data_IF_896817267038
#
_entry.id   IF_896817267038
#
_cell.length_a   1.000
_cell.length_b   1.000
_cell.length_c   1.000
_cell.angle_alpha   90.00
_cell.angle_beta   90.00
_cell.angle_gamma   90.00
#
_symmetry.space_group_name_H-M   'P 1'
#
loop_
_entity.id
_entity.type
_entity.pdbx_description
1 polymer ?
#
# COMPACT_ATOMS: atom_id res chain seq x y z
N UNK A 1 -5.24 13.02 25.24
CA UNK A 1 -4.89 11.78 24.59
C UNK A 1 -4.13 11.88 23.61
N UNK A 2 -2.70 11.77 23.56
CA UNK A 2 -1.80 12.12 22.85
C UNK A 2 -2.03 11.20 21.07
N UNK A 3 -1.93 11.61 19.97
CA UNK A 3 -2.03 11.34 19.06
C UNK A 3 -0.22 10.69 18.32
N UNK A 4 -0.66 9.27 18.52
CA UNK A 4 0.82 8.99 17.35
C UNK A 4 0.58 8.75 15.76
N UNK A 5 1.43 10.33 15.51
CA UNK A 5 0.93 9.62 14.47
C UNK A 5 1.65 8.83 13.58
N UNK A 6 2.73 7.41 13.72
CA UNK A 6 3.02 6.65 13.01
C UNK A 6 2.37 5.43 13.82
N UNK A 7 1.61 5.16 14.74
CA UNK A 7 0.78 4.20 15.32
C UNK A 7 0.47 3.05 13.94
N UNK A 8 -0.57 3.58 13.19
CA UNK A 8 -1.05 3.15 12.14
C UNK A 8 -0.62 3.62 10.51
N UNK A 9 -0.75 2.60 9.79
CA UNK A 9 -0.20 2.77 8.70
C UNK A 9 -1.10 2.74 7.66
N UNK A 10 -1.09 2.67 5.93
CA UNK A 10 -2.14 2.96 5.22
C UNK A 10 -1.95 1.03 5.12
N UNK A 11 -3.40 0.91 4.02
CA UNK A 11 -3.10 -0.98 3.82
C UNK A 11 -3.46 -1.76 5.39
N UNK A 12 -3.88 -1.39 6.28
CA UNK A 12 -4.13 -1.95 7.25
C UNK A 12 -5.73 -2.25 7.36
N UNK A 13 -6.04 -3.48 8.13
CA UNK A 13 -7.53 -3.73 8.05
C UNK A 13 -7.93 -3.74 9.20
N UNK A 14 -9.00 -2.80 9.78
CA UNK A 14 -9.49 -2.74 11.21
C UNK A 14 -10.73 -3.67 11.29
N UNK A 15 -10.79 -4.95 12.48
CA UNK A 15 -11.39 -5.62 12.49
C UNK A 15 -12.50 -4.90 14.11
N UNK A 16 -13.45 -4.01 13.57
CA UNK A 16 -14.05 -3.44 14.59
C UNK A 16 -14.87 -4.35 15.74
N UNK A 17 -15.41 -6.08 15.04
CA UNK A 17 -16.03 -6.72 16.08
C UNK A 17 -14.58 -7.26 17.19
N UNK A 18 -13.65 -7.75 17.13
CA UNK A 18 -12.61 -7.70 17.80
C UNK A 18 -11.63 -6.98 18.37
N UNK A 19 -11.61 -5.41 17.63
CA UNK A 19 -10.59 -4.48 18.45
C UNK A 19 -9.40 -4.51 17.96
N UNK A 20 -9.47 -4.84 16.93
CA UNK A 20 -7.98 -5.00 16.06
C UNK A 20 -7.82 -4.33 14.83
N UNK A 21 -6.19 -4.21 15.05
CA UNK A 21 -5.72 -3.77 13.50
C UNK A 21 -5.13 -4.44 12.77
N UNK A 22 -4.92 -4.98 11.78
CA UNK A 22 -4.30 -6.15 11.02
C UNK A 22 -3.32 -5.24 10.22
N UNK A 23 -1.97 -6.24 9.25
CA UNK A 23 -1.46 -6.09 8.69
C UNK A 23 -1.90 -7.26 7.68
N UNK A 24 -2.10 -7.30 6.27
CA UNK A 24 -2.85 -8.45 5.66
C UNK A 24 -2.08 -8.55 4.29
N UNK A 25 -1.44 -9.91 4.03
CA UNK A 25 -0.91 -10.10 2.93
C UNK A 25 -2.13 -10.03 1.85
N UNK A 26 -1.29 -10.27 0.73
CA UNK A 26 -1.86 -10.42 -1.01
C UNK A 26 -2.52 -11.14 -1.05
N UNK A 27 -2.65 -12.68 -0.32
CA UNK A 27 -3.41 -13.86 -0.31
C UNK A 27 -4.26 -13.67 0.65
N UNK A 28 -4.64 -12.47 1.59
CA UNK A 28 -5.24 -11.96 2.75
C UNK A 28 -5.21 -13.13 3.97
N UNK A 29 -3.88 -13.32 3.86
CA UNK A 29 -3.48 -13.70 5.61
C UNK A 29 -3.36 -12.90 6.44
N UNK A 30 -3.50 -13.18 7.55
CA UNK A 30 -3.14 -11.78 8.85
C UNK A 30 -1.61 -11.76 8.89
N UNK A 31 -0.83 -11.37 8.41
CA UNK A 31 0.78 -11.16 8.77
C UNK A 31 1.14 -10.85 10.11
N UNK A 32 0.35 -9.20 10.90
CA UNK A 32 0.67 -9.10 11.95
C UNK A 32 -0.52 -8.20 12.30
N UNK A 33 -0.60 -8.37 14.20
CA UNK A 33 -2.07 -7.68 14.29
C UNK A 33 -1.56 -6.44 15.91
N UNK A 34 -2.73 -5.88 16.06
CA UNK A 34 -2.48 -5.51 17.16
C UNK A 34 -4.10 -5.34 18.06
N UNK A 35 -4.35 -5.62 19.11
CA UNK A 35 -5.81 -5.24 19.70
C UNK A 35 -5.82 -4.10 20.84
N UNK A 36 -6.36 -3.44 20.61
CA UNK A 36 -5.92 -2.03 20.78
C UNK A 36 -5.02 -1.53 19.86
N UNK A 37 -4.17 -0.78 20.96
CA UNK A 37 -2.64 -0.30 20.44
C UNK A 37 -1.27 -1.45 21.07
N UNK A 38 -1.86 -2.76 21.37
CA UNK A 38 -0.92 -3.78 21.82
C UNK A 38 -0.99 -4.47 20.78
N UNK A 39 0.31 -5.27 20.38
CA UNK A 39 0.93 -5.98 19.56
C UNK A 39 0.15 -7.14 20.00
N UNK A 40 -0.08 -8.39 19.01
CA UNK A 40 -0.23 -9.72 19.32
C UNK A 40 0.50 -10.45 18.73
N UNK A 41 0.63 -11.39 19.58
CA UNK A 41 1.68 -12.53 19.46
C UNK A 41 1.13 -13.24 18.53
N UNK A 42 2.05 -14.35 17.82
CA UNK A 42 1.82 -15.00 16.29
C UNK A 42 0.79 -16.14 16.85
N UNK A 43 0.80 -16.43 18.25
CA UNK A 43 -0.03 -17.50 18.39
C UNK A 43 -1.76 -17.34 18.66
N UNK A 44 -1.83 -16.00 18.96
CA UNK A 44 -3.02 -15.30 19.31
C UNK A 44 -3.68 -14.74 17.49
N UNK A 45 -2.74 -14.68 17.39
CA UNK A 45 -3.33 -13.87 15.65
C UNK A 45 -3.67 -15.55 14.75
N UNK A 46 -2.70 -16.71 15.05
CA UNK A 46 -3.05 -17.75 14.14
C UNK A 46 -4.52 -18.53 15.18
N UNK A 47 -5.00 -18.07 16.71
CA UNK A 47 -5.87 -18.57 17.02
C UNK A 47 -6.97 -17.99 16.40
N UNK A 48 -7.03 -16.19 16.63
CA UNK A 48 -8.04 -15.69 16.22
C UNK A 48 -8.83 -15.34 14.71
N UNK A 49 -7.69 -15.95 14.06
CA UNK A 49 -7.75 -15.86 12.16
C UNK A 49 -7.86 -16.92 11.66
N UNK A 50 -6.85 -17.81 12.05
CA UNK A 50 -6.29 -18.81 11.42
C UNK A 50 -5.92 -18.91 10.04
N UNK A 51 -5.28 -19.77 9.13
CA UNK A 51 -4.67 -19.35 8.10
C UNK A 51 -5.53 -19.64 7.09
N UNK A 52 -6.71 -19.18 7.36
CA UNK A 52 -7.56 -18.47 6.24
C UNK A 52 -7.69 -16.98 5.76
N UNK A 53 -8.43 -17.32 4.34
CA UNK A 53 -7.91 -15.48 3.96
C UNK A 53 -9.09 -14.65 4.08
N UNK A 54 -8.79 -13.81 4.82
CA UNK A 54 -9.68 -13.08 5.68
C UNK A 54 -10.81 -12.14 4.27
N UNK A 55 -11.82 -12.16 4.83
CA UNK A 55 -12.91 -11.34 4.19
C UNK A 55 -13.12 -9.82 4.26
N UNK A 56 -12.45 -9.47 3.59
CA UNK A 56 -12.01 -7.88 4.37
C UNK A 56 -13.25 -6.66 4.00
N UNK A 57 -14.41 -7.58 3.39
CA UNK A 57 -15.37 -6.87 2.64
C UNK A 57 -16.58 -7.15 3.44
N UNK A 58 -16.48 -8.75 4.45
CA UNK A 58 -17.39 -8.75 5.95
C UNK A 58 -17.61 -8.05 6.70
N UNK A 59 -19.03 -7.90 7.27
CA UNK A 59 -19.09 -6.80 7.94
C UNK A 59 -18.25 -6.73 9.26
N UNK A 60 -18.22 -5.41 9.47
CA UNK A 60 -17.30 -5.31 10.72
C UNK A 60 -15.44 -5.39 10.54
N UNK A 61 -15.45 -5.67 8.93
CA UNK A 61 -13.95 -5.01 8.91
C UNK A 61 -13.97 -3.92 7.87
N UNK A 62 -12.90 -3.44 7.64
CA UNK A 62 -12.60 -1.77 7.42
C UNK A 62 -11.45 -2.08 6.71
N UNK A 63 -11.18 -1.47 5.73
CA UNK A 63 -9.43 -1.47 4.92
C UNK A 63 -9.12 0.23 5.41
N UNK A 64 -8.32 0.51 5.84
CA UNK A 64 -7.23 1.95 6.07
C UNK A 64 -6.78 2.41 4.85
N UNK A 65 -7.46 3.16 3.55
CA UNK A 65 -6.90 2.91 2.04
C UNK A 65 -6.41 4.00 1.47
N UNK A 66 -6.62 5.17 2.89
CA UNK A 66 -6.79 6.87 3.03
C UNK A 66 -5.75 6.98 4.00
N UNK A 67 -5.45 8.31 3.64
CA UNK A 67 -4.56 9.37 4.69
C UNK A 67 -5.43 9.51 6.07
N UNK A 68 -6.61 9.84 5.54
CA UNK A 68 -7.62 9.99 6.57
C UNK A 68 -8.04 8.93 7.50
N UNK A 69 -7.87 7.91 7.06
CA UNK A 69 -8.16 6.93 8.03
C UNK A 69 -7.63 6.39 9.20
N UNK A 70 -5.83 6.76 8.87
CA UNK A 70 -5.03 6.74 9.90
C UNK A 70 -5.20 7.29 11.34
N UNK A 71 -5.97 8.59 11.56
CA UNK A 71 -6.11 8.88 12.87
C UNK A 71 -7.35 8.30 13.29
N UNK A 72 -8.94 7.97 12.46
CA UNK A 72 -9.55 7.23 13.06
C UNK A 72 -9.37 6.17 13.81
N UNK A 73 -8.19 4.94 12.98
CA UNK A 73 -7.63 3.78 13.39
C UNK A 73 -6.84 3.81 14.57
N UNK A 74 -6.13 5.20 14.89
CA UNK A 74 -5.41 4.83 15.97
C UNK A 74 -6.02 5.77 17.06
N UNK A 75 -6.97 6.50 17.10
CA UNK A 75 -8.28 7.02 17.71
C UNK A 75 -8.89 5.61 18.64
N UNK A 76 -9.60 4.22 17.60
CA UNK A 76 -10.29 3.42 17.94
C UNK A 76 -9.43 2.63 18.60
N UNK A 77 -8.05 2.58 18.60
CA UNK A 77 -7.33 1.04 19.34
C UNK A 77 -7.07 1.65 20.33
N UNK A 78 -7.09 3.16 20.69
CA UNK A 78 -6.68 3.66 22.06
C UNK A 78 -7.80 3.36 22.73
N UNK A 79 -9.04 3.49 21.87
CA UNK A 79 -10.48 3.40 23.03
C UNK A 79 -10.85 2.16 23.22
N UNK A 80 -10.46 0.98 22.02
CA UNK A 80 -10.15 -0.25 22.69
C UNK A 80 -9.48 -0.67 23.89
N UNK A 81 -8.19 0.13 24.04
CA UNK A 81 -7.95 -0.16 25.28
C UNK A 81 -8.28 0.66 26.62
N UNK A 82 -9.25 1.60 26.88
CA UNK A 82 -9.77 1.84 27.30
C UNK A 82 -11.30 0.97 27.65
N UNK A 83 -11.65 0.61 26.31
CA UNK A 83 -12.91 -0.26 26.98
C UNK A 83 -12.19 -1.48 27.78
N UNK A 84 -11.14 -2.25 26.88
CA UNK A 84 -10.75 -3.39 28.03
C UNK A 84 -10.05 -3.29 30.16
N UNK A 85 -10.04 -1.69 29.66
CA UNK A 85 -9.70 -1.46 31.37
C UNK A 85 -10.96 -0.53 32.11
N UNK A 86 -12.29 -1.05 31.41
CA UNK A 86 -13.55 -0.98 31.89
C UNK A 86 -13.86 0.70 32.07
N UNK A 87 -13.20 1.47 31.44
CA UNK A 87 -13.69 2.94 31.30
C UNK A 87 -14.37 3.50 30.46
N UNK A 88 -15.23 2.59 29.83
CA UNK A 88 -16.27 2.57 28.88
C UNK A 88 -17.80 1.97 29.35
N UNK A 89 -18.60 2.03 30.27
CA UNK A 89 -18.98 1.16 30.46
C UNK A 89 -20.30 1.38 29.54
N UNK A 90 -20.75 -0.25 29.30
CA UNK A 90 -22.30 0.06 27.99
C UNK A 90 -21.68 -0.11 26.83
N UNK A 91 -20.48 0.46 26.65
CA UNK A 91 -19.76 -0.10 25.26
C UNK A 91 -19.43 -1.44 24.46
N UNK A 92 -18.93 -1.83 23.61
CA UNK A 92 -18.07 -2.71 23.04
C UNK A 92 -17.40 -2.21 22.33
N UNK A 93 -17.14 -3.57 20.99
CA UNK A 93 -15.83 -3.03 20.32
C UNK A 93 -16.58 -2.12 19.02
N UNK A 94 -17.47 -2.84 18.68
CA UNK A 94 -18.85 -2.40 17.40
C UNK A 94 -18.76 -0.87 17.75
N UNK A 95 -19.97 -0.67 19.24
CA UNK A 95 -20.09 0.51 19.61
C UNK A 95 -18.76 1.33 19.31
N UNK A 96 -17.55 1.33 19.88
CA UNK A 96 -16.70 2.47 20.28
C UNK A 96 -16.22 2.60 18.07
N UNK A 97 -16.81 1.62 17.54
CA UNK A 97 -15.80 1.91 15.90
C UNK A 97 -16.89 2.82 15.22
N UNK A 98 -18.18 2.63 15.61
CA UNK A 98 -19.57 3.50 15.26
C UNK A 98 -19.67 4.87 15.96
N UNK A 99 -19.07 4.53 17.20
CA UNK A 99 -18.79 6.53 17.54
C UNK A 99 -17.44 7.00 17.07
N UNK A 100 -17.02 6.37 16.80
CA UNK A 100 -15.57 7.23 16.38
C UNK A 100 -15.88 7.51 14.91
N UNK A 101 -16.35 6.49 14.09
CA UNK A 101 -16.89 6.81 12.56
C UNK A 101 -17.48 8.20 12.67
N UNK A 102 -18.63 8.29 13.41
CA UNK A 102 -19.89 9.03 13.77
C UNK A 102 -19.10 10.83 13.79
N UNK A 103 -17.98 10.53 15.10
CA UNK A 103 -17.42 11.86 15.22
C UNK A 103 -16.56 12.24 14.18
N UNK A 104 -15.47 11.58 13.67
CA UNK A 104 -14.39 11.85 12.42
C UNK A 104 -15.57 12.56 11.55
N UNK A 105 -16.64 11.43 10.96
CA UNK A 105 -17.49 12.10 9.85
C UNK A 105 -18.18 13.55 10.22
N UNK A 106 -18.64 13.87 11.66
CA UNK A 106 -19.10 15.12 11.85
C UNK A 106 -18.07 16.23 12.20
N UNK A 107 -16.83 16.03 12.13
CA UNK A 107 -15.97 17.20 11.84
C UNK A 107 -15.51 17.18 10.60
N UNK A 108 -15.23 16.53 9.38
CA UNK A 108 -15.20 16.81 8.40
C UNK A 108 -16.60 17.53 7.70
N UNK A 109 -17.97 17.01 8.26
CA UNK A 109 -18.87 17.98 7.75
C UNK A 109 -19.52 19.36 8.43
N UNK A 110 -18.97 19.24 9.41
CA UNK A 110 -19.09 20.88 10.07
C UNK A 110 -18.01 21.91 9.58
N UNK A 111 -16.81 21.44 8.48
CA UNK A 111 -16.07 22.56 8.03
C UNK A 111 -15.50 23.06 9.19
N UNK A 112 -14.96 23.02 10.39
CA UNK A 112 -14.29 23.14 10.99
C UNK A 112 -12.62 22.57 11.06
N UNK A 113 -12.54 21.72 10.54
CA UNK A 113 -11.07 21.03 10.56
C UNK A 113 -11.08 22.02 9.08
N UNK A 114 -11.58 22.15 7.83
CA UNK A 114 -11.10 23.28 6.76
C UNK A 114 -10.78 24.62 6.97
N UNK A 115 -11.38 25.04 8.15
CA UNK A 115 -11.53 26.45 8.72
C UNK A 115 -10.20 26.34 9.03
N UNK A 116 -9.75 25.45 10.40
CA UNK A 116 -8.33 25.59 10.73
C UNK A 116 -7.28 24.95 10.06
N UNK A 117 -7.30 24.39 8.93
CA UNK A 117 -6.58 23.93 7.93
C UNK A 117 -5.93 25.65 6.75
N UNK A 118 -7.06 26.53 6.27
CA UNK A 118 -6.64 27.56 6.18
C UNK A 118 -6.18 28.56 6.48
N UNK A 119 -6.58 28.31 7.80
CA UNK A 119 -6.13 29.87 8.57
C UNK A 119 -4.83 29.38 9.17
N UNK A 120 -4.32 28.43 9.16
CA UNK A 120 -3.20 27.84 9.69
C UNK A 120 -2.12 27.03 8.28
N UNK A 121 -2.56 27.27 7.02
CA UNK A 121 -2.48 26.83 6.31
C UNK A 121 -0.41 26.21 5.66
N UNK A 122 0.26 27.49 6.24
CA UNK A 122 1.61 27.37 6.23
C UNK A 122 1.97 26.68 6.94
N UNK A 123 1.30 25.72 8.06
CA UNK A 123 1.91 24.67 9.30
C UNK A 123 1.11 23.30 8.55
N UNK A 124 -0.09 23.32 8.04
CA UNK A 124 -0.40 21.94 7.29
C UNK A 124 0.00 21.53 6.45
N UNK A 125 0.00 22.98 5.38
CA UNK A 125 0.42 22.17 3.52
C UNK A 125 1.78 23.11 3.55
N UNK A 126 2.97 22.12 3.60
CA UNK A 126 4.00 22.79 3.15
C UNK A 126 4.39 22.53 1.70
N UNK A 127 4.95 23.61 1.13
CA UNK A 127 4.96 24.32 -0.18
C UNK A 127 6.25 23.44 -0.35
N UNK A 128 6.00 22.88 -2.12
CA UNK A 128 6.98 21.90 -2.35
C UNK A 128 7.10 22.60 -3.80
N UNK A 129 8.20 23.42 -3.69
CA UNK A 129 8.97 24.59 -5.23
C UNK A 129 8.96 23.79 -6.26
N UNK A 130 9.05 22.46 -6.79
CA UNK A 130 8.99 21.92 -7.45
C UNK A 130 7.79 21.48 -8.59
N UNK A 131 6.30 21.83 -7.80
CA UNK A 131 4.97 21.25 -8.03
C UNK A 131 4.55 22.58 -9.21
N UNK A 132 5.07 23.69 -8.93
CA UNK A 132 4.78 24.64 -10.37
C UNK A 132 5.91 24.59 -11.63
N UNK A 133 6.79 24.09 -11.36
CA UNK A 133 7.88 24.03 -12.55
C UNK A 133 7.37 22.48 -13.22
N UNK A 134 6.93 21.62 -12.71
CA UNK A 134 6.32 19.88 -12.73
C UNK A 134 4.91 20.80 -13.83
N UNK A 135 4.19 21.10 -13.32
CA UNK A 135 3.10 21.78 -13.80
C UNK A 135 3.20 22.45 -15.34
N UNK A 136 4.23 23.22 -15.38
CA UNK A 136 4.42 24.14 -16.11
C UNK A 136 5.13 23.55 -17.54
N UNK A 137 5.52 22.19 -16.82
CA UNK A 137 6.72 21.44 -18.18
C UNK A 137 5.90 20.65 -18.88
N UNK A 138 4.47 19.84 -18.50
CA UNK A 138 3.59 19.10 -18.91
C UNK A 138 2.75 20.01 -19.56
N UNK A 139 2.09 21.38 -19.16
CA UNK A 139 1.98 22.66 -19.82
C UNK A 139 2.67 22.72 -21.16
N UNK A 140 3.64 23.13 -21.37
CA UNK A 140 4.61 23.48 -22.51
C UNK A 140 4.69 21.85 -23.27
N UNK A 141 4.73 21.05 -22.26
CA UNK A 141 5.03 19.45 -23.69
C UNK A 141 3.52 19.49 -24.05
N UNK A 142 2.29 19.99 -24.39
CA UNK A 142 1.09 20.38 -24.70
C UNK A 142 0.07 19.56 -24.55
N UNK A 143 0.49 18.95 -22.74
CA UNK A 143 -0.64 18.31 -22.18
C UNK A 143 -1.66 19.88 -21.43
N UNK A 144 -3.22 19.19 -21.31
CA UNK A 144 -3.79 20.00 -20.72
C UNK A 144 -4.52 19.49 -19.93
N UNK A 145 -4.19 19.92 -18.29
CA UNK A 145 -4.42 20.06 -16.93
C UNK A 145 -5.97 20.02 -16.33
N UNK A 146 -6.45 19.13 -15.58
CA UNK A 146 -7.75 19.26 -14.94
C UNK A 146 -7.63 19.15 -13.48
N UNK A 147 -8.33 19.65 -12.92
CA UNK A 147 -9.01 19.00 -11.26
C UNK A 147 -10.26 18.56 -11.04
N UNK A 148 -9.95 17.23 -10.46
CA UNK A 148 -11.29 17.14 -9.80
C UNK A 148 -11.44 16.36 -8.51
N UNK A 149 -11.98 17.17 -7.34
CA UNK A 149 -12.24 17.23 -6.23
C UNK A 149 -13.57 17.42 -5.95
N UNK A 150 -13.49 16.02 -4.27
CA UNK A 150 -14.85 16.30 -3.65
C UNK A 150 -14.99 17.40 -2.90
N UNK A 151 -13.26 18.53 -2.55
CA UNK A 151 -13.97 19.79 -1.96
C UNK A 151 -14.47 20.61 -2.25
N UNK A 152 -14.93 21.45 -1.81
CA UNK A 152 -15.46 22.69 -2.21
C UNK A 152 -14.63 24.00 -2.74
N UNK A 153 -15.28 24.79 -3.81
CA UNK A 153 -14.21 25.94 -4.00
C UNK A 153 -13.68 26.79 -3.35
N UNK A 154 -14.29 27.06 -1.47
CA UNK A 154 -13.35 27.56 -0.93
C UNK A 154 -12.42 27.28 -0.28
N UNK A 155 -12.32 25.54 0.01
CA UNK A 155 -11.31 25.14 0.46
C UNK A 155 -10.56 25.01 -0.65
N UNK A 156 -10.51 24.58 -1.54
CA UNK A 156 -9.90 24.39 -2.91
C UNK A 156 -8.96 25.38 -3.49
N UNK A 157 -9.65 26.63 -3.49
CA UNK A 157 -8.97 28.08 -3.69
C UNK A 157 -8.54 28.18 -2.74
N UNK A 158 -8.37 28.53 -1.46
CA UNK A 158 -7.72 28.30 -0.16
C UNK A 158 -6.50 27.69 -0.45
N UNK A 159 -6.55 26.30 -0.93
CA UNK A 159 -5.11 25.46 -0.50
C UNK A 159 -4.57 25.48 -1.66
N UNK A 160 -4.86 25.57 -2.66
CA UNK A 160 -4.76 26.01 -4.42
C UNK A 160 -3.56 27.10 -4.60
N UNK A 161 -4.13 27.86 -3.87
CA UNK A 161 -3.57 29.79 -4.38
C UNK A 161 -2.21 29.50 -3.00
N UNK A 162 -2.59 28.81 -2.07
CA UNK A 162 -1.33 28.67 -1.58
C UNK A 162 -0.37 28.30 -1.60
N UNK A 163 -0.67 27.02 -2.48
CA UNK A 163 0.75 26.25 -2.92
C UNK A 163 1.18 26.74 -4.45
N UNK A 164 0.51 27.38 -5.01
CA UNK A 164 0.92 27.84 -6.59
C UNK A 164 0.71 29.24 -6.78
N UNK A 165 -0.30 30.48 -5.87
CA UNK A 165 -0.13 31.89 -6.40
C UNK A 165 1.25 32.10 -6.32
N UNK A 166 1.38 33.07 -7.21
CA UNK A 166 2.82 33.95 -7.18
C UNK A 166 4.05 33.13 -7.54
N UNK A 167 3.52 31.79 -8.09
CA UNK A 167 5.16 30.76 -8.06
C UNK A 167 5.58 31.17 -9.91
N UNK A 168 5.07 31.42 -10.29
CA UNK A 168 5.44 31.87 -12.09
C UNK A 168 4.56 32.60 -12.49
N UNK A 169 5.19 34.05 -13.01
CA UNK A 169 4.93 35.55 -13.52
C UNK A 169 4.00 34.86 -14.84
N UNK A 170 4.02 34.09 -15.13
CA UNK A 170 3.49 33.53 -16.29
C UNK A 170 2.34 33.05 -16.14
N UNK A 171 1.64 32.86 -14.71
CA UNK A 171 0.55 32.08 -13.99
C UNK A 171 0.83 32.43 -12.88
N UNK A 172 0.37 33.61 -12.86
CA UNK A 172 0.26 34.43 -11.43
C UNK A 172 -0.72 33.69 -10.56
N UNK A 173 -2.09 33.17 -10.83
CA UNK A 173 -2.74 32.46 -10.40
C UNK A 173 -2.77 30.80 -10.66
N UNK A 174 -3.07 30.21 -9.75
CA UNK A 174 -3.22 28.41 -9.45
C UNK A 174 -4.61 28.10 -10.73
N UNK A 175 -5.59 28.86 -10.88
CA UNK A 175 -6.05 28.38 -11.70
C UNK A 175 -5.51 28.71 -13.14
N UNK A 176 -4.51 29.37 -13.52
CA UNK A 176 -3.67 29.67 -14.89
C UNK A 176 -2.93 27.92 -14.95
N UNK A 177 -2.96 27.44 -14.47
CA UNK A 177 -2.22 25.86 -14.56
C UNK A 177 -3.42 24.59 -14.98
N UNK A 178 -4.48 25.29 -15.04
CA UNK A 178 -5.53 23.89 -15.20
C UNK A 178 -6.08 24.96 -16.57
N UNK A 179 -7.21 23.90 -17.15
CA UNK A 179 -7.74 24.31 -18.19
C UNK A 179 -9.65 23.58 -17.97
N UNK A 180 -9.50 22.97 -17.10
CA UNK A 180 -11.07 22.57 -16.42
C UNK A 180 -10.92 22.53 -15.05
N UNK A 181 -11.48 23.12 -14.02
CA UNK A 181 -11.61 23.15 -12.57
C UNK A 181 -12.95 22.19 -11.99
N UNK A 182 -12.84 21.07 -11.65
CA UNK A 182 -14.27 20.55 -10.73
C UNK A 182 -14.34 20.50 -9.90
N UNK A 183 -14.75 21.32 -8.62
CA UNK A 183 -14.63 21.03 -7.06
C UNK A 183 -16.34 20.24 -6.80
N UNK A 184 -16.19 19.43 -5.53
CA UNK A 184 -17.50 18.92 -4.94
C UNK A 184 -18.40 17.85 -6.24
N UNK A 185 -17.15 17.14 -6.87
CA UNK A 185 -17.02 16.19 -7.91
C UNK A 185 -18.08 15.16 -7.34
N UNK A 186 -18.24 14.58 -5.95
CA UNK A 186 -18.77 13.24 -5.49
C UNK A 186 -18.57 12.11 -5.94
N UNK A 187 -16.69 12.14 -6.39
CA UNK A 187 -16.32 10.94 -6.48
C UNK A 187 -16.99 9.80 -5.26
N UNK A 188 -16.78 8.28 -5.38
CA UNK A 188 -16.62 7.71 -6.72
C UNK A 188 -17.77 7.97 -8.18
N UNK A 189 -19.12 8.55 -7.81
CA UNK A 189 -19.96 9.14 -8.91
C UNK A 189 -19.67 9.66 -9.56
N UNK A 190 -18.51 10.55 -9.71
CA UNK A 190 -17.86 11.25 -10.66
C UNK A 190 -17.53 10.29 -11.99
N UNK A 191 -17.40 9.39 -11.82
CA UNK A 191 -16.84 8.30 -12.91
C UNK A 191 -17.84 7.77 -13.61
N UNK A 192 -19.04 7.59 -13.21
CA UNK A 192 -19.85 6.36 -13.17
C UNK A 192 -21.64 7.40 -13.63
N UNK A 193 -21.77 8.18 -13.56
CA UNK A 193 -22.86 9.16 -12.76
C UNK A 193 -22.50 10.55 -13.99
N UNK A 194 -23.55 11.36 -14.98
CA UNK A 194 -23.17 12.56 -15.39
C UNK A 194 -24.20 13.75 -15.06
N UNK A 195 -23.27 13.92 -13.75
CA UNK A 195 -24.26 15.27 -13.34
C UNK A 195 -23.78 16.84 -14.16
N UNK A 196 -24.04 17.63 -14.44
CA UNK A 196 -24.49 18.78 -14.84
C UNK A 196 -22.73 19.46 -14.09
N UNK A 197 -21.57 20.27 -14.90
CA UNK A 197 -21.00 21.01 -14.48
C UNK A 197 -21.63 22.27 -14.19
N UNK A 198 -21.84 22.99 -12.86
CA UNK A 198 -22.10 24.23 -13.46
C UNK A 198 -21.27 25.44 -12.97
N UNK A 199 -21.00 26.30 -13.30
CA UNK A 199 -20.25 27.36 -13.21
C UNK A 199 -20.13 28.11 -11.82
N UNK A 200 -18.85 28.31 -11.70
CA UNK A 200 -18.98 28.96 -10.24
C UNK A 200 -18.93 30.27 -10.33
N UNK A 201 -19.73 31.24 -9.83
CA UNK A 201 -19.85 32.77 -10.04
C UNK A 201 -18.88 33.68 -9.32
N UNK A 202 -18.38 34.14 -9.38
CA UNK A 202 -17.39 35.01 -8.72
C UNK A 202 -15.72 33.73 -8.50
N UNK A 203 -15.63 33.04 -9.14
CA UNK A 203 -14.51 32.50 -8.95
C UNK A 203 -13.23 32.82 -9.81
N UNK A 204 -13.77 34.16 -10.00
CA UNK A 204 -12.26 34.82 -10.80
C UNK A 204 -11.91 33.98 -12.52
N UNK A 205 -12.58 32.73 -12.71
CA UNK A 205 -11.97 32.14 -13.68
C UNK A 205 -13.42 31.81 -14.52
N UNK A 206 -13.36 31.71 -15.85
CA UNK A 206 -14.42 30.64 -16.59
C UNK A 206 -14.10 29.45 -17.07
N UNK A 207 -12.94 28.98 -16.41
CA UNK A 207 -13.16 27.17 -16.64
C UNK A 207 -13.25 26.44 -15.02
N UNK A 208 -14.15 26.94 -13.81
CA UNK A 208 -14.42 26.07 -12.71
C UNK A 208 -15.85 26.18 -12.22
N UNK A 209 -16.10 24.87 -12.03
CA UNK A 209 -17.57 24.12 -12.12
C UNK A 209 -17.80 23.97 -10.95
N UNK A 210 -18.78 23.66 -10.12
CA UNK A 210 -19.05 22.82 -9.23
C UNK A 210 -19.45 21.32 -9.48
N UNK A 211 -19.99 20.71 -9.31
CA UNK A 211 -20.47 19.00 -9.58
C UNK A 211 -19.28 18.34 -11.00
N UNK A 212 -19.73 18.29 -11.92
CA UNK A 212 -19.27 17.86 -13.53
C UNK A 212 -19.24 16.00 -13.43
N UNK A 213 -18.94 15.24 -13.98
CA UNK A 213 -18.55 14.13 -14.21
C UNK A 213 -17.13 13.67 -15.42
N UNK A 214 -16.88 12.70 -15.17
CA UNK A 214 -15.58 12.15 -16.30
C UNK A 214 -15.72 12.00 -17.51
N UNK A 215 -17.08 11.85 -18.03
CA UNK A 215 -17.43 12.45 -19.33
C UNK A 215 -17.45 13.37 -19.76
N UNK A 216 -18.04 14.21 -19.37
CA UNK A 216 -17.74 15.65 -19.78
C UNK A 216 -16.64 16.23 -19.48
N UNK A 217 -15.79 15.69 -18.93
CA UNK A 217 -14.06 15.66 -19.22
C UNK A 217 -13.49 15.21 -20.37
N UNK A 218 -14.35 14.22 -20.88
CA UNK A 218 -13.50 13.67 -22.03
C UNK A 218 -13.89 14.62 -22.93
N UNK A 219 -15.31 15.05 -23.09
CA UNK A 219 -15.58 15.61 -24.25
C UNK A 219 -15.39 17.05 -24.36
N UNK A 220 -14.92 17.66 -22.98
CA UNK A 220 -14.67 19.50 -22.78
C UNK A 220 -12.89 19.12 -23.33
N UNK A 221 -11.78 18.54 -22.97
CA UNK A 221 -10.87 18.22 -23.29
C UNK A 221 -10.47 17.30 -24.71
N UNK A 222 -11.32 16.82 -25.41
CA UNK A 222 -11.28 16.52 -26.77
C UNK A 222 -10.54 15.40 -26.53
N UNK A 223 -10.52 14.33 -25.40
CA UNK A 223 -9.17 13.08 -24.57
C UNK A 223 -10.19 11.89 -24.04
N UNK A 224 -9.84 11.11 -24.55
CA UNK A 224 -10.27 9.90 -23.85
C UNK A 224 -9.35 8.78 -23.56
N UNK A 225 -10.21 7.62 -22.79
CA UNK A 225 -9.74 6.16 -22.27
C UNK A 225 -7.99 6.87 -22.30
N UNK A 226 -7.10 6.35 -22.81
CA UNK A 226 -6.02 5.80 -22.80
C UNK A 226 -4.70 6.93 -22.66
N UNK A 227 -5.91 8.32 -23.52
CA UNK A 227 -5.01 9.77 -23.32
C UNK A 227 -5.63 10.36 -21.61
N UNK A 228 -5.98 9.99 -21.36
CA UNK A 228 -6.07 10.36 -19.77
C UNK A 228 -5.38 9.93 -18.44
N UNK A 229 -4.50 10.84 -17.98
CA UNK A 229 -3.81 10.51 -16.55
C UNK A 229 -4.16 11.03 -15.74
N UNK A 230 -5.18 9.87 -14.67
CA UNK A 230 -5.65 10.41 -13.45
C UNK A 230 -4.85 10.09 -12.48
N UNK A 231 -4.63 10.92 -12.00
CA UNK A 231 -3.61 11.32 -10.59
C UNK A 231 -4.56 11.20 -9.27
N UNK A 232 -4.50 10.14 -8.39
CA UNK A 232 -4.86 10.09 -7.36
C UNK A 232 -4.25 9.18 -5.94
N UNK A 233 -4.86 9.87 -4.28
CA UNK A 233 -4.30 8.69 -3.84
C UNK A 233 -5.03 7.89 -3.30
N UNK A 234 -6.33 7.77 -3.52
CA UNK A 234 -7.88 6.54 -3.43
C UNK A 234 -7.26 5.44 -3.82
N UNK A 235 -7.37 4.50 -3.75
CA UNK A 235 -7.38 3.29 -4.20
C UNK A 235 -8.37 2.86 -5.24
N UNK A 236 -9.97 2.90 -4.51
CA UNK A 236 -11.06 2.58 -4.64
C UNK A 236 -11.79 3.79 -5.42
N UNK A 237 -11.51 4.57 -4.96
CA UNK A 237 -12.66 6.14 -5.15
C UNK A 237 -11.81 6.80 -6.67
N UNK A 238 -10.50 6.49 -6.73
CA UNK A 238 -9.96 6.98 -7.79
C UNK A 238 -9.16 6.25 -8.48
N UNK A 239 -8.12 5.41 -8.60
CA UNK A 239 -7.71 4.87 -9.51
C UNK A 239 -8.53 3.42 -9.66
N UNK A 240 -9.22 2.84 -9.02
CA UNK A 240 -10.03 1.58 -9.53
C UNK A 240 -10.84 1.91 -10.33
N UNK A 241 -11.97 3.37 -10.02
CA UNK A 241 -13.02 3.54 -10.96
C UNK A 241 -12.74 4.15 -12.04
N UNK A 242 -11.59 5.23 -11.83
CA UNK A 242 -11.34 5.65 -13.28
C UNK A 242 -11.09 4.68 -14.65
N UNK A 243 -10.40 3.98 -14.14
CA UNK A 243 -9.32 2.76 -14.88
C UNK A 243 -10.79 1.96 -15.39
N UNK A 244 -11.30 1.37 -14.53
CA UNK A 244 -12.85 0.18 -14.74
C UNK A 244 -13.25 0.67 -15.84
N UNK A 245 -13.83 1.82 -15.40
CA UNK A 245 -15.18 3.04 -15.83
C UNK A 245 -14.68 3.24 -17.17
N UNK A 246 -13.27 3.98 -17.62
CA UNK A 246 -13.27 4.86 -18.46
C UNK A 246 -12.02 4.63 -19.13
N UNK A 247 -11.54 3.11 -18.81
CA UNK A 247 -9.86 2.89 -19.24
C UNK A 247 -9.32 4.15 -19.03
N UNK A 248 -9.11 4.69 -17.83
CA UNK A 248 -7.99 5.97 -17.89
C UNK A 248 -6.85 5.60 -17.06
N UNK A 249 -5.71 5.90 -18.16
CA UNK A 249 -3.82 5.55 -17.08
C UNK A 249 -4.25 6.15 -15.78
N UNK A 250 -3.82 5.63 -15.11
CA UNK A 250 -3.52 6.09 -13.14
C UNK A 250 -2.65 5.83 -13.12
N UNK A 251 -2.00 7.26 -12.08
CA UNK A 251 -1.19 7.50 -11.07
C UNK A 251 -1.08 7.14 -9.83
N UNK A 252 -0.72 6.30 -8.70
CA UNK A 252 -1.32 6.88 -7.59
C UNK A 252 -0.42 7.48 -6.51
N UNK A 253 -0.56 8.55 -5.89
CA UNK A 253 0.12 9.06 -4.91
C UNK A 253 0.35 8.39 -3.63
N UNK A 254 1.48 7.94 -3.20
CA UNK A 254 1.82 7.54 -2.22
C UNK A 254 2.46 8.57 -1.25
N UNK A 255 2.72 9.47 -0.69
CA UNK A 255 3.78 10.23 0.24
C UNK A 255 4.37 9.36 1.04
N UNK A 256 3.92 8.23 1.31
CA UNK A 256 5.00 7.24 2.62
C UNK A 256 5.82 6.66 1.83
N UNK A 257 6.08 6.99 0.32
CA UNK A 257 6.67 6.20 -0.43
C UNK A 257 8.30 7.02 -0.43
N UNK A 258 8.18 7.52 0.01
CA UNK A 258 9.39 9.28 -0.23
C UNK A 258 10.30 8.74 1.15
N UNK A 259 9.72 8.67 2.82
CA UNK A 259 10.45 7.98 3.55
C UNK A 259 10.97 6.47 3.12
N UNK A 260 9.77 5.76 2.37
CA UNK A 260 9.92 4.55 2.34
C UNK A 260 11.21 3.95 1.89
N UNK A 261 11.50 4.88 0.57
CA UNK A 261 12.70 5.18 0.14
C UNK A 261 14.22 5.14 0.58
N UNK A 262 13.82 6.31 1.30
CA UNK A 262 15.08 6.72 2.15
C UNK A 262 15.71 5.54 2.91
N UNK A 263 14.30 5.19 3.52
CA UNK A 263 14.92 4.28 4.71
C UNK A 263 15.74 2.72 3.49
N UNK A 264 14.96 2.41 3.17
CA UNK A 264 15.73 0.98 1.69
C UNK A 264 16.68 1.48 1.36
N UNK A 265 16.78 2.55 0.59
CA UNK A 265 18.03 3.09 0.73
C UNK A 265 19.43 2.52 1.59
N UNK A 266 19.31 3.28 2.58
CA UNK A 266 20.26 3.59 4.32
C UNK A 266 20.01 1.65 4.39
N UNK A 267 19.13 0.94 4.25
CA UNK A 267 19.42 -0.68 4.68
C UNK A 267 19.57 -1.29 2.99
N UNK A 268 20.07 -0.73 2.40
CA UNK A 268 20.25 -1.26 0.97
C UNK A 268 21.28 -2.25 1.17
N UNK A 269 22.86 -2.23 2.32
CA UNK A 269 23.48 -3.58 2.18
C UNK A 269 22.88 -4.71 3.28
N UNK A 270 22.29 -4.10 4.30
CA UNK A 270 21.39 -5.39 4.58
C UNK A 270 20.47 -6.12 3.78
N UNK A 271 19.80 -5.79 2.67
CA UNK A 271 18.45 -5.82 1.94
C UNK A 271 19.10 -7.15 1.08
N UNK A 272 20.38 -6.30 0.58
CA UNK A 272 21.07 -7.18 -0.66
C UNK A 272 21.94 -8.65 0.66
N UNK A 273 22.11 -8.36 1.79
CA UNK A 273 22.82 -9.48 2.04
C UNK A 273 21.70 -10.76 2.54
N UNK A 274 20.77 -10.07 3.05
CA UNK A 274 19.67 -10.70 3.10
C UNK A 274 18.91 -11.75 2.00
N UNK A 275 18.90 -11.56 0.78
CA UNK A 275 18.71 -11.80 -0.43
C UNK A 275 19.70 -13.07 -1.01
N UNK A 276 20.60 -12.94 -0.49
CA UNK A 276 22.08 -13.97 -0.63
C UNK A 276 21.90 -14.86 0.07
N UNK A 277 21.41 -14.56 1.52
CA UNK A 277 21.03 -15.23 2.60
C UNK A 277 20.02 -16.60 2.05
N UNK A 278 19.02 -15.76 1.91
CA UNK A 278 17.66 -16.51 1.73
C UNK A 278 18.16 -17.12 0.09
N UNK A 279 18.49 -16.43 -0.70
CA UNK A 279 18.67 -17.79 -2.34
C UNK A 279 19.28 -18.97 -1.53
N UNK A 280 20.39 -18.76 -0.61
CA UNK A 280 21.19 -19.66 -0.35
C UNK A 280 20.67 -20.97 0.47
N UNK A 281 19.61 -20.36 1.27
CA UNK A 281 18.44 -21.04 1.68
C UNK A 281 17.92 -21.75 0.97
N UNK A 282 17.08 -21.47 0.22
CA UNK A 282 16.95 -21.95 -0.64
C UNK A 282 17.39 -23.20 -1.19
N UNK A 283 18.28 -22.81 -1.88
CA UNK A 283 18.98 -24.24 -2.33
C UNK A 283 19.87 -25.02 -1.38
N UNK A 284 19.99 -24.94 -0.32
CA UNK A 284 20.13 -26.14 0.61
C UNK A 284 18.71 -27.03 0.81
N UNK A 285 17.55 -26.07 1.21
CA UNK A 285 16.56 -27.17 1.06
C UNK A 285 16.00 -27.63 -0.11
N UNK A 286 16.46 -27.21 -1.65
CA UNK A 286 16.53 -28.18 -2.41
C UNK A 286 17.46 -29.16 -2.71
N UNK A 287 18.51 -29.05 -1.70
CA UNK A 287 19.74 -30.22 -2.01
C UNK A 287 19.20 -31.48 -1.17
N UNK A 288 18.96 -30.72 0.06
CA UNK A 288 17.96 -31.82 1.13
C UNK A 288 17.18 -32.45 0.46
N UNK A 289 16.31 -32.07 -0.08
CA UNK A 289 14.97 -32.74 -0.71
C UNK A 289 15.43 -33.64 -1.45
N UNK A 290 16.33 -33.66 -2.34
CA UNK A 290 17.12 -34.44 -3.55
C UNK A 290 18.02 -35.85 -2.96
N UNK A 291 18.93 -35.23 -1.81
CA UNK A 291 19.29 -36.22 -0.40
C UNK A 291 18.68 -37.04 -0.51
N UNK A 292 16.92 -36.64 -0.14
CA UNK A 292 15.90 -37.56 0.84
C UNK A 292 15.36 -38.48 0.05
N UNK A 293 15.47 -38.08 -1.26
CA UNK A 293 14.84 -38.73 -2.13
C UNK A 293 15.72 -39.40 -2.92
N UNK A 294 16.36 -39.69 -2.85
CA UNK A 294 17.61 -40.37 -3.63
C UNK A 294 17.81 -41.84 -2.17
N UNK A 295 17.95 -41.07 -0.86
CA UNK A 295 18.04 -41.80 0.09
C UNK A 295 17.03 -43.03 0.31
N UNK A 296 15.52 -42.43 -0.03
CA UNK A 296 14.56 -42.93 -0.11
C UNK A 296 14.74 -43.97 -1.24
N UNK A 297 14.95 -43.57 -2.51
CA UNK A 297 15.15 -44.99 -3.57
C UNK A 297 15.81 -45.50 -3.08
N UNK A 298 16.77 -45.52 -2.99
CA UNK A 298 17.87 -46.59 -2.37
C UNK A 298 17.68 -47.47 -1.01
N UNK A 299 16.71 -46.89 -0.43
CA UNK A 299 16.14 -47.84 0.79
C UNK A 299 15.40 -48.91 0.25
N UNK A 300 14.47 -48.21 -1.11
CA UNK A 300 13.48 -49.17 -1.33
C UNK A 300 14.36 -50.49 -2.12
N UNK A 301 15.24 -50.01 -3.14
CA UNK A 301 15.87 -50.91 -4.16
C UNK A 301 16.62 -51.75 -2.72
N UNK A 302 17.23 -51.36 -1.82
CA UNK A 302 17.94 -52.09 -0.88
C UNK A 302 16.57 -52.83 -0.31
N UNK A 303 15.63 -53.03 0.18
CA UNK A 303 14.32 -53.89 0.75
C UNK A 303 14.43 -54.88 -0.46
N UNK A 304 13.91 -54.63 -1.71
CA UNK A 304 13.28 -55.55 -2.64
C UNK A 304 14.34 -56.53 -3.06
N UNK A 305 15.77 -56.07 -3.33
CA UNK A 305 17.01 -56.90 -3.46
C UNK A 305 17.34 -57.31 -2.40
N UNK A 306 16.82 -57.52 -0.95
CA UNK A 306 17.94 -57.98 0.27
C UNK A 306 17.59 -59.74 -0.05
N UNK A 307 16.74 -59.89 -0.01
CA UNK A 307 16.62 -61.79 -0.29
C UNK A 307 17.54 -62.34 -1.44
N UNK A 308 18.24 -61.69 -2.01
CA UNK A 308 19.15 -62.08 -3.05
C UNK A 308 20.30 -61.12 -3.58
N UNK A 309 21.11 -60.14 -2.35
CA UNK A 309 22.64 -60.12 -2.32
C UNK A 309 22.77 -60.78 -1.11
N UNK A 310 24.51 -60.55 -1.17
CA UNK A 310 25.48 -61.37 -0.13
C UNK A 310 25.68 -59.92 0.66
N UNK A 311 26.20 -60.24 2.37
CA UNK A 311 26.29 -59.53 2.97
C UNK A 311 26.81 -58.16 2.98
N UNK A 312 27.73 -58.70 2.18
CA UNK A 312 29.01 -57.57 1.40
C UNK A 312 28.30 -56.09 0.86
N UNK A 313 26.94 -57.03 -0.25
CA UNK A 313 26.28 -55.83 -0.89
C UNK A 313 25.56 -55.34 -0.14
N UNK A 314 25.15 -55.76 0.59
CA UNK A 314 24.16 -54.95 1.72
C UNK A 314 24.69 -54.07 2.61
N UNK A 315 25.90 -54.56 3.39
CA UNK A 315 26.64 -53.60 3.90
C UNK A 315 27.25 -52.15 2.58
N UNK A 316 27.11 -52.34 1.58
CA UNK A 316 27.50 -51.65 0.73
C UNK A 316 26.04 -50.34 0.48
N UNK A 317 25.08 -50.78 0.38
CA UNK A 317 23.93 -49.86 0.61
C UNK A 317 23.89 -49.08 1.94
N UNK A 318 24.14 -49.81 2.85
CA UNK A 318 23.76 -49.07 4.23
C UNK A 318 25.09 -48.07 4.46
N UNK A 319 26.08 -48.18 3.45
CA UNK A 319 27.34 -47.25 3.97
C UNK A 319 26.84 -45.83 2.57
N UNK A 320 26.02 -46.15 1.48
CA UNK A 320 25.54 -45.30 0.51
C UNK A 320 24.54 -44.16 1.27
N UNK A 321 23.57 -45.17 1.86
CA UNK A 321 22.57 -44.36 2.34
C UNK A 321 23.00 -43.74 3.83
N UNK A 322 23.80 -44.25 4.61
CA UNK A 322 24.50 -43.28 5.72
C UNK A 322 25.47 -42.18 4.88
N UNK A 323 26.03 -42.22 4.15
CA UNK A 323 26.67 -41.12 3.48
C UNK A 323 25.73 -39.75 3.17
N UNK A 324 24.13 -40.10 2.21
CA UNK A 324 23.53 -39.55 1.95
C UNK A 324 23.05 -38.47 2.83
N UNK A 325 22.66 -39.46 3.92
CA UNK A 325 22.48 -38.95 5.48
C UNK A 325 22.92 -38.18 6.48
N UNK A 326 24.22 -38.26 6.37
CA UNK A 326 25.26 -37.57 6.96
C UNK A 326 25.38 -35.88 5.87
N UNK A 327 25.14 -36.37 4.56
CA UNK A 327 25.18 -35.11 3.70
C UNK A 327 24.29 -34.06 4.03
N UNK A 328 22.93 -34.69 4.05
CA UNK A 328 21.90 -33.90 4.43
C UNK A 328 21.93 -33.53 5.64
N UNK A 329 22.10 -34.00 6.54
CA UNK A 329 22.34 -33.47 7.80
C UNK A 329 23.60 -31.97 7.85
N UNK A 330 24.34 -32.44 7.08
CA UNK A 330 25.43 -31.34 7.11
C UNK A 330 24.75 -29.84 6.23
N UNK A 331 24.07 -30.33 5.15
CA UNK A 331 23.45 -29.62 4.33
C UNK A 331 21.84 -28.90 5.41
N UNK A 332 21.63 -29.56 6.04
CA UNK A 332 20.35 -28.91 7.18
C UNK A 332 21.31 -27.88 8.04
N UNK A 333 21.75 -28.33 8.97
CA UNK A 333 22.84 -27.68 9.95
C UNK A 333 23.26 -25.91 8.91
N UNK A 334 23.55 -26.37 7.56
CA UNK A 334 24.23 -24.92 6.96
C UNK A 334 22.42 -24.22 6.85
N UNK A 335 21.62 -25.13 6.52
CA UNK A 335 20.47 -24.34 6.23
C UNK A 335 19.59 -23.42 7.71
N UNK A 336 19.85 -23.92 8.77
CA UNK A 336 19.68 -23.85 10.31
C UNK A 336 20.08 -22.45 10.19
N UNK A 337 21.69 -22.35 10.23
CA UNK A 337 22.55 -21.27 10.29
C UNK A 337 21.84 -19.63 9.58
N UNK A 338 22.10 -20.27 8.21
CA UNK A 338 21.21 -19.37 7.55
C UNK A 338 19.89 -18.69 7.96
N UNK A 339 19.29 -19.57 7.89
CA UNK A 339 17.64 -18.96 9.04
C UNK A 339 17.76 -18.19 9.82
N UNK A 340 19.12 -18.49 10.83
CA UNK A 340 19.29 -17.77 12.21
C UNK A 340 19.83 -16.51 11.32
N UNK A 341 21.22 -16.44 10.51
CA UNK A 341 21.24 -14.83 9.78
C UNK A 341 19.88 -14.17 9.00
N UNK A 342 19.23 -15.12 8.37
CA UNK A 342 18.31 -13.91 8.05
C UNK A 342 16.86 -13.49 8.77
N UNK A 343 16.82 -13.90 9.61
CA UNK A 343 16.09 -13.81 11.05
C UNK A 343 16.86 -12.49 11.40
N UNK A 344 17.72 -11.89 12.11
CA UNK A 344 19.06 -11.10 12.67
C UNK A 344 18.92 -9.70 11.31
N UNK A 345 18.83 -10.40 10.16
CA UNK A 345 18.92 -8.84 9.08
C UNK A 345 18.04 -8.38 9.07
N UNK A 346 16.18 -9.75 9.07
CA UNK A 346 14.87 -9.11 8.45
C UNK A 346 14.58 -8.06 10.07
N UNK A 347 15.12 -8.56 11.29
CA UNK A 347 14.77 -7.80 12.72
C UNK A 347 15.33 -6.39 12.06
N UNK A 348 16.55 -6.51 12.14
CA UNK A 348 17.27 -4.98 11.62
C UNK A 348 17.01 -4.04 10.59
N UNK A 349 16.21 -5.03 9.55
CA UNK A 349 15.43 -4.01 8.27
C UNK A 349 14.43 -3.92 9.56
N UNK A 350 13.22 -4.47 9.73
CA UNK A 350 12.32 -4.18 9.89
C UNK A 350 12.25 -3.02 11.39
N UNK A 351 13.25 -3.03 11.81
CA UNK A 351 13.15 -1.76 12.98
C UNK A 351 13.71 -0.72 12.50
N UNK A 352 14.08 -0.38 11.24
CA UNK A 352 13.76 0.86 10.38
C UNK A 352 13.00 1.49 9.70
N UNK A 353 11.79 0.50 9.83
CA UNK A 353 10.53 1.11 9.42
C UNK A 353 9.54 1.42 10.63
N UNK A 354 8.29 0.90 10.65
CA UNK A 354 7.42 1.19 11.59
C UNK A 354 7.79 -0.21 12.34
N UNK A 355 7.90 0.29 13.64
CA UNK A 355 8.32 -0.71 14.64
C UNK A 355 6.62 -1.63 14.77
N UNK A 356 5.84 -1.41 14.80
CA UNK A 356 4.82 -2.08 14.46
C UNK A 356 4.38 -3.15 13.60
N UNK A 357 4.30 -2.38 12.48
CA UNK A 357 4.01 -2.86 10.86
C UNK A 357 5.25 -3.37 10.33
N UNK A 358 6.53 -2.91 10.66
CA UNK A 358 7.63 -2.65 9.38
C UNK A 358 7.35 -2.07 8.43
N UNK A 359 8.01 -2.39 7.02
CA UNK A 359 7.74 -1.92 6.39
C UNK A 359 6.03 -1.73 5.34
N UNK A 360 6.23 -0.76 4.35
CA UNK A 360 4.44 -0.25 4.21
C UNK A 360 4.30 -1.62 3.03
N UNK A 361 5.09 -2.06 2.11
CA UNK A 361 4.37 -2.44 0.73
C UNK A 361 5.11 -4.23 0.75
N UNK A 362 5.41 -4.74 2.26
CA UNK A 362 6.08 -5.90 2.52
C UNK A 362 6.02 -6.46 4.03
N UNK A 363 5.78 -7.27 4.08
CA UNK A 363 6.18 -8.07 5.49
C UNK A 363 7.20 -9.54 5.18
N UNK A 364 8.69 -9.38 5.50
CA UNK A 364 9.42 -10.23 4.87
C UNK A 364 9.52 -10.64 3.84
N UNK A 365 9.04 -11.25 2.98
CA UNK A 365 9.22 -12.17 1.66
C UNK A 365 7.74 -11.68 1.22
N UNK A 366 6.50 -11.46 1.88
CA UNK A 366 5.27 -11.14 1.72
C UNK A 366 4.78 -10.11 1.38
N UNK A 367 4.34 -10.02 0.10
CA UNK A 367 3.77 -8.65 -0.50
C UNK A 367 2.41 -8.50 0.56
N UNK A 368 2.39 -6.92 0.73
CA UNK A 368 1.12 -6.82 1.40
C UNK A 368 -0.23 -6.79 0.98
N UNK A 369 -1.43 -6.61 0.72
CA UNK A 369 -2.38 -6.49 -0.11
C UNK A 369 -2.51 -4.80 -0.37
N UNK A 370 -1.99 -3.72 0.21
CA UNK A 370 -1.81 -2.70 -0.46
C UNK A 370 -1.46 -2.67 -1.93
N UNK A 371 0.45 -2.92 -1.66
CA UNK A 371 0.81 -3.36 -2.91
C UNK A 371 1.09 -4.05 -3.76
N UNK A 372 -0.21 -5.57 -3.49
CA UNK A 372 -0.63 -5.97 -4.60
C UNK A 372 -2.10 -5.31 -5.22
N UNK A 373 -2.76 -4.31 -4.44
CA UNK A 373 -3.80 -3.39 -4.99
C UNK A 373 -3.21 -2.65 -5.87
N UNK A 374 -1.73 -1.77 -5.07
CA UNK A 374 -1.22 -0.90 -6.75
C UNK A 374 -0.50 -1.51 -7.46
N UNK A 375 -0.09 -2.88 -7.52
CA UNK A 375 -0.30 -3.37 -8.79
C UNK A 375 -1.12 -3.42 -9.60
N UNK A 376 -2.05 -3.90 -8.83
CA UNK A 376 -3.37 -4.45 -10.10
C UNK A 376 -3.82 -3.30 -10.61
N UNK A 377 -3.92 -2.12 -9.99
CA UNK A 377 -4.77 -0.86 -10.46
C UNK A 377 -4.37 0.13 -10.95
N UNK A 378 -2.70 0.53 -10.34
CA UNK A 378 -1.96 1.68 -10.95
C UNK A 378 -1.24 1.32 -12.20
N UNK A 379 -1.30 2.47 -13.25
CA UNK A 379 -0.38 2.62 -13.82
C UNK A 379 1.06 2.32 -13.80
N UNK A 380 1.10 3.64 -12.71
CA UNK A 380 2.43 4.14 -11.94
C UNK A 380 2.25 4.41 -10.63
N UNK A 381 2.97 4.53 -9.94
CA UNK A 381 2.56 5.26 -8.70
C UNK A 381 4.02 6.55 -8.14
N UNK A 382 3.48 7.30 -7.14
CA UNK A 382 5.39 7.85 -7.06
C UNK A 382 4.60 8.63 -5.32
N UNK A 383 5.69 9.35 -4.92
CA UNK A 383 5.65 9.78 -3.36
C UNK A 383 5.25 11.20 -3.68
N UNK A 384 5.25 12.04 -4.53
CA UNK A 384 5.00 13.22 -4.56
C UNK A 384 4.29 13.41 -5.78
N UNK A 385 3.44 14.87 -6.72
CA UNK A 385 2.94 14.50 -7.97
C UNK A 385 4.36 15.67 -8.47
N UNK A 386 5.26 16.43 -7.99
CA UNK A 386 5.98 17.28 -8.73
C UNK A 386 7.48 16.17 -9.17
N UNK A 387 7.52 15.06 -8.77
CA UNK A 387 8.24 13.54 -8.99
C UNK A 387 8.11 13.78 -10.70
N UNK A 388 6.95 14.45 -11.11
CA UNK A 388 6.24 14.02 -12.67
C UNK A 388 7.35 14.97 -13.77
N UNK A 389 8.02 15.30 -12.46
CA UNK A 389 9.36 16.58 -13.66
C UNK A 389 9.63 15.75 -14.45
N UNK A 390 10.46 14.86 -13.54
CA UNK A 390 11.45 13.40 -14.43
C UNK A 390 10.92 12.43 -15.26
N UNK A 391 9.47 12.92 -16.32
CA UNK A 391 8.86 11.94 -16.74
C UNK A 391 8.60 12.82 -18.00
N UNK A 392 9.11 12.15 -19.65
CA UNK A 392 9.04 13.02 -20.47
C UNK A 392 7.13 13.16 -20.78
N UNK A 393 7.15 14.70 -21.11
CA UNK A 393 5.37 14.77 -21.34
C UNK A 393 4.59 14.15 -22.79
N UNK A 394 5.87 13.49 -23.20
CA UNK A 394 4.84 13.05 -24.18
C UNK A 394 5.08 11.21 -24.03
N UNK A 395 5.83 10.93 -23.14
CA UNK A 395 5.56 9.31 -23.04
C UNK A 395 4.09 9.13 -22.17
N UNK A 396 3.67 8.03 -22.89
CA UNK A 396 2.61 7.04 -21.85
C UNK A 396 3.27 6.38 -21.09
N UNK A 397 2.79 6.52 -19.91
CA UNK A 397 2.36 5.89 -18.41
C UNK A 397 1.62 4.62 -18.93
N UNK A 398 2.22 3.02 -19.36
CA UNK A 398 2.02 2.01 -19.11
C UNK A 398 1.78 1.42 -17.32
N UNK A 399 0.72 0.33 -17.22
CA UNK A 399 1.20 -0.56 -15.82
C UNK A 399 2.32 -1.50 -16.45
N UNK A 400 3.40 -1.68 -15.87
CA UNK A 400 4.52 -2.89 -16.00
C UNK A 400 3.49 -3.89 -16.28
N UNK A 401 3.79 -4.45 -16.55
CA UNK A 401 3.67 -6.37 -17.66
C UNK A 401 4.57 -7.10 -16.88
N UNK A 402 4.51 -7.47 -15.58
CA UNK A 402 5.03 -8.60 -14.80
C UNK A 402 5.40 -9.77 -15.77
N UNK A 403 6.98 -9.92 -15.54
CA UNK A 403 7.26 -11.19 -16.84
C UNK A 403 6.91 -12.31 -16.26
N UNK A 404 6.14 -13.45 -16.86
CA UNK A 404 5.86 -14.72 -16.85
C UNK A 404 7.10 -15.25 -16.03
N UNK A 405 6.89 -16.14 -15.57
CA UNK A 405 7.55 -17.07 -14.72
C UNK A 405 8.81 -17.56 -15.81
N UNK A 406 7.97 -18.14 -17.23
CA UNK A 406 9.35 -18.74 -18.14
C UNK A 406 10.15 -17.87 -18.90
N UNK A 407 9.54 -16.25 -18.72
CA UNK A 407 10.51 -14.96 -19.47
C UNK A 407 11.54 -14.72 -18.42
N UNK A 408 11.74 -15.36 -17.31
CA UNK A 408 12.78 -14.64 -16.00
C UNK A 408 13.94 -15.68 -16.25
N UNK A 409 14.40 -15.64 -17.00
CA UNK A 409 15.67 -16.38 -17.76
C UNK A 409 16.89 -15.73 -16.99
#
# INVERSE_FOLDING_TARGET
>A
MDFDPHFAIRGLVLDGVRGNLLKVSRERQVLRATHGTRPMAPADIEACYGRRRLSVSAKGFRSIDTMFEIPESGLYARLVDFLDAGKLPGKDYVKVFHDVRWAIDSVHRNGEMKAEILEHRGFFIPKDPNLAPALDRWRRGGKQLFVATNSDWTFTNGVMGHLLDGQDDARPRWTDYFDVICVSTRKPLFFMERPPAVPIPGSGCDHAFTGGNAFWIEETLEASGEEVLYVGDHVYGDILRSKKTLAWRTLMLIPELETELLKLEAQGEDLRELLRVETSRRRCQRRISLLLDEWARLRHRRHVLAPRLSPEALQAFDREMAQLKAEADEVDQRAEALQVRARQLNASVEAAFNPLWGPLFRDREEQTRLADQMQQYACAYTGKISNLHMVDPRSTIYAPTPALPHERM
#
